data_IF_424357969854
#
_entry.id   IF_424357969854
#
_cell.length_a   1.000
_cell.length_b   1.000
_cell.length_c   1.000
_cell.angle_alpha   90.00
_cell.angle_beta   90.00
_cell.angle_gamma   90.00
#
_symmetry.space_group_name_H-M   'P 1'
#
loop_
_entity.id
_entity.type
_entity.pdbx_description
1 polymer ?
#
# COMPACT_ATOMS: atom_id res chain seq x y z
N UNK A 1 -8.06 16.92 -16.00
CA UNK A 1 -8.38 17.43 -14.53
C UNK A 1 -9.80 17.45 -14.18
N UNK A 2 -10.28 16.34 -13.52
CA UNK A 2 -11.01 16.52 -13.10
C UNK A 2 -11.49 16.69 -11.64
N UNK A 3 -12.50 17.82 -11.54
CA UNK A 3 -12.70 18.84 -10.48
C UNK A 3 -13.53 17.84 -9.67
N UNK A 4 -12.65 17.98 -8.44
CA UNK A 4 -13.24 17.06 -6.98
C UNK A 4 -13.84 17.66 -6.05
N UNK A 5 -14.84 17.18 -6.34
CA UNK A 5 -16.29 17.24 -5.49
C UNK A 5 -15.99 16.95 -4.26
N UNK A 6 -15.79 17.73 -2.70
CA UNK A 6 -15.14 17.38 -1.55
C UNK A 6 -16.49 17.04 -0.88
N UNK A 7 -17.45 16.82 -1.09
CA UNK A 7 -18.97 16.78 -0.49
C UNK A 7 -19.61 15.22 -1.03
N UNK A 8 -18.75 14.71 -1.79
CA UNK A 8 -19.30 13.24 -2.48
C UNK A 8 -18.31 12.54 -1.20
N UNK A 9 -17.97 12.18 -0.28
CA UNK A 9 -17.30 11.52 0.92
C UNK A 9 -18.48 11.15 1.90
N UNK A 10 -18.53 9.98 2.22
CA UNK A 10 -18.71 9.23 3.20
C UNK A 10 -18.20 9.50 4.65
N UNK A 11 -18.61 10.44 5.47
CA UNK A 11 -17.56 10.63 6.84
C UNK A 11 -17.95 9.76 7.75
N UNK A 12 -19.36 8.77 7.55
CA UNK A 12 -19.40 8.06 8.79
C UNK A 12 -18.66 6.73 8.35
N UNK A 13 -18.29 6.30 7.61
CA UNK A 13 -17.80 4.80 7.06
C UNK A 13 -16.87 4.12 7.96
N UNK A 14 -16.42 4.82 9.18
CA UNK A 14 -15.20 4.40 10.26
C UNK A 14 -15.27 2.79 10.81
N UNK A 15 -15.84 2.13 10.09
CA UNK A 15 -16.60 0.86 10.72
C UNK A 15 -16.66 0.53 9.43
N UNK A 16 -16.11 0.33 7.89
CA UNK A 16 -17.04 -0.02 6.67
C UNK A 16 -15.86 -0.80 6.12
N UNK A 17 -15.50 -2.24 5.54
CA UNK A 17 -14.92 -2.61 4.96
C UNK A 17 -15.45 -2.48 3.57
N UNK A 18 -14.72 -2.18 2.82
CA UNK A 18 -14.55 -2.13 0.88
C UNK A 18 -14.04 -3.20 0.40
N UNK A 19 -14.83 -3.77 -0.57
CA UNK A 19 -14.72 -5.09 -1.31
C UNK A 19 -14.18 -4.28 -2.91
N UNK A 20 -12.94 -4.81 -3.55
CA UNK A 20 -13.11 -4.72 -4.69
C UNK A 20 -12.87 -5.71 -5.44
N UNK A 21 -13.61 -6.01 -6.31
CA UNK A 21 -13.38 -7.70 -6.99
C UNK A 21 -13.49 -7.06 -8.59
N UNK A 22 -12.21 -8.37 -8.69
CA UNK A 22 -11.61 -8.46 -10.03
C UNK A 22 -12.47 -10.01 -10.84
N UNK A 23 -12.09 -10.02 -11.78
CA UNK A 23 -12.26 -11.67 -12.52
C UNK A 23 -12.77 -12.99 -11.38
N UNK A 24 -11.59 -13.11 -10.72
CA UNK A 24 -11.49 -14.25 -10.13
C UNK A 24 -11.25 -13.95 -8.54
N UNK A 25 -10.62 -12.55 -8.36
CA UNK A 25 -10.27 -11.95 -7.09
C UNK A 25 -10.82 -11.40 -6.15
N UNK A 26 -10.71 -11.08 -4.67
CA UNK A 26 -11.42 -10.20 -4.66
C UNK A 26 -10.21 -9.77 -3.32
N UNK A 27 -9.92 -7.92 -3.32
CA UNK A 27 -9.69 -6.96 -2.42
C UNK A 27 -10.15 -6.63 -1.22
N UNK A 28 -10.08 -6.52 -0.22
CA UNK A 28 -10.77 -5.97 0.87
C UNK A 28 -9.69 -5.10 1.75
N UNK A 29 -10.39 -4.24 1.75
CA UNK A 29 -9.79 -3.04 2.90
C UNK A 29 -11.12 -2.27 3.91
N UNK A 30 -10.40 -1.88 4.96
CA UNK A 30 -11.01 -1.93 6.11
C UNK A 30 -10.36 -0.72 7.00
N UNK A 31 -10.94 0.22 7.41
CA UNK A 31 -10.22 1.63 8.72
C UNK A 31 -9.99 0.45 10.19
N UNK A 32 -8.42 0.89 10.06
CA UNK A 32 -8.18 0.80 11.06
C UNK A 32 -7.70 2.06 12.18
N UNK A 33 -7.57 1.30 13.85
CA UNK A 33 -6.07 2.57 14.30
C UNK A 33 -7.28 3.47 15.03
N UNK A 34 -8.68 3.19 14.92
CA UNK A 34 -9.58 4.19 15.17
C UNK A 34 -9.57 5.68 13.98
N UNK A 35 -9.94 5.26 12.67
CA UNK A 35 -9.55 6.02 11.14
C UNK A 35 -8.32 6.74 11.18
N UNK A 36 -7.27 5.95 12.03
CA UNK A 36 -5.80 6.77 11.60
C UNK A 36 -5.05 5.93 10.64
N UNK A 37 -5.72 4.63 9.58
CA UNK A 37 -4.97 4.08 8.43
C UNK A 37 -6.20 3.01 7.95
N UNK A 38 -5.82 2.88 7.02
CA UNK A 38 -6.45 1.12 6.08
C UNK A 38 -5.56 0.12 6.71
N UNK A 39 -6.24 -1.34 6.43
CA UNK A 39 -5.58 -1.94 6.43
C UNK A 39 -6.51 -3.35 5.42
N UNK A 40 -5.12 -4.30 5.09
CA UNK A 40 -5.80 -4.87 4.31
C UNK A 40 -5.81 -6.33 4.90
N UNK A 41 -7.55 -6.92 4.33
CA UNK A 41 -8.08 -7.81 5.45
C UNK A 41 -8.44 -8.91 4.62
N UNK A 42 -8.47 -9.08 3.28
CA UNK A 42 -8.04 -10.08 2.60
C UNK A 42 -7.20 -9.65 1.02
N UNK A 43 -6.37 -10.36 0.38
CA UNK A 43 -6.21 -10.38 -1.02
C UNK A 43 -5.90 -11.77 -1.58
N UNK A 44 -7.13 -12.58 -2.24
CA UNK A 44 -6.77 -13.77 -2.89
C UNK A 44 -8.38 -14.18 -3.93
N UNK A 45 -8.45 -15.40 -4.21
CA UNK A 45 -9.94 -15.78 -4.50
C UNK A 45 -11.06 -15.00 -4.40
N UNK A 46 -11.83 -15.30 -4.95
CA UNK A 46 -13.30 -14.89 -4.48
C UNK A 46 -13.42 -15.92 -3.24
N UNK A 47 -14.67 -15.56 -2.32
CA UNK A 47 -14.50 -15.78 -0.79
C UNK A 47 -13.33 -16.11 0.45
N UNK A 48 -12.47 -15.29 -0.21
CA UNK A 48 -11.25 -15.29 0.94
C UNK A 48 -11.69 -14.21 1.55
N UNK A 49 -12.71 -13.23 1.73
CA UNK A 49 -13.03 -12.33 2.09
C UNK A 49 -13.88 -12.82 3.53
N UNK A 50 -14.40 -13.96 3.75
CA UNK A 50 -15.20 -14.70 4.18
C UNK A 50 -14.67 -15.15 5.72
N UNK A 51 -14.23 -15.64 5.30
CA UNK A 51 -13.12 -16.31 6.58
C UNK A 51 -12.10 -15.15 7.32
N UNK A 52 -11.21 -15.56 8.31
CA UNK A 52 -10.49 -14.70 9.08
C UNK A 52 -9.58 -14.23 8.37
N UNK A 53 -8.61 -13.37 8.82
CA UNK A 53 -8.20 -12.47 7.84
C UNK A 53 -6.56 -13.28 8.05
N UNK A 54 -6.23 -13.15 6.91
CA UNK A 54 -4.41 -14.03 7.00
C UNK A 54 -3.27 -13.10 7.42
N UNK A 55 -3.99 -11.82 7.95
CA UNK A 55 -2.96 -10.65 8.20
C UNK A 55 -3.54 -10.51 9.46
N UNK A 56 -4.22 -11.13 10.42
CA UNK A 56 -4.57 -11.16 11.82
C UNK A 56 -4.29 -11.48 12.47
N UNK A 57 -2.85 -11.28 12.97
CA UNK A 57 -2.03 -11.41 13.96
C UNK A 57 -2.15 -10.73 15.18
N UNK A 58 -1.24 -11.25 15.95
CA UNK A 58 -1.16 -10.66 17.58
C UNK A 58 -0.87 -9.34 17.04
N UNK A 59 -2.09 -8.65 17.82
CA UNK A 59 -1.49 -6.94 17.87
C UNK A 59 -1.01 -6.67 19.34
N UNK A 60 -0.47 -7.51 19.73
CA UNK A 60 0.28 -7.08 21.30
C UNK A 60 1.84 -6.31 20.68
N UNK A 61 1.85 -5.28 21.35
CA UNK A 61 2.86 -4.06 21.06
C UNK A 61 3.73 -4.07 22.64
N UNK A 62 5.47 -4.49 22.76
CA UNK A 62 6.43 -4.13 23.87
C UNK A 62 6.93 -2.26 23.57
N UNK A 63 7.54 -2.31 22.28
CA UNK A 63 8.33 -0.77 22.39
C UNK A 63 7.94 -0.57 20.68
N UNK A 64 6.95 -0.71 20.30
CA UNK A 64 6.58 -0.38 18.96
C UNK A 64 5.42 0.05 19.05
N UNK A 65 4.64 0.78 18.12
CA UNK A 65 3.36 1.26 17.85
C UNK A 65 2.64 0.10 17.17
N UNK A 66 1.02 0.17 17.25
CA UNK A 66 -0.02 -0.67 16.81
C UNK A 66 0.09 -0.51 15.30
N UNK A 67 0.92 0.68 14.98
CA UNK A 67 0.51 0.90 13.57
C UNK A 67 2.01 0.44 13.01
N UNK A 68 3.19 0.13 13.65
CA UNK A 68 4.17 -0.58 13.20
C UNK A 68 3.63 -2.13 13.05
N UNK A 69 3.08 -2.17 13.47
CA UNK A 69 2.32 -3.98 13.61
C UNK A 69 1.24 -3.88 12.27
N UNK A 70 0.72 -2.96 12.39
CA UNK A 70 -0.68 -3.11 11.58
C UNK A 70 -0.42 -3.51 9.39
N UNK A 71 -1.32 -4.46 9.48
CA UNK A 71 -1.14 -4.78 7.91
C UNK A 71 -2.10 -3.50 6.87
N UNK A 72 -0.85 -2.70 7.20
CA UNK A 72 -1.77 -1.37 6.77
C UNK A 72 -1.69 -0.92 5.12
N UNK A 73 -2.61 -0.26 4.77
CA UNK A 73 -2.44 -0.40 3.15
C UNK A 73 -1.21 1.17 2.36
N UNK A 74 -1.38 1.76 3.91
CA UNK A 74 -0.30 3.28 3.79
C UNK A 74 -0.19 4.22 4.46
N UNK A 75 0.49 3.90 5.59
CA UNK A 75 0.89 4.58 6.74
C UNK A 75 1.93 6.11 6.54
N UNK A 76 1.60 6.97 7.06
CA UNK A 76 2.63 8.08 7.59
C UNK A 76 3.44 7.97 8.82
N UNK A 77 4.66 8.67 8.82
CA UNK A 77 5.70 8.79 9.74
C UNK A 77 5.56 8.72 11.14
N UNK A 78 4.68 10.05 11.10
CA UNK A 78 4.13 10.22 12.25
C UNK A 78 3.16 8.97 13.27
N UNK A 79 2.75 8.19 12.46
CA UNK A 79 1.93 7.36 12.93
C UNK A 79 2.80 5.79 13.17
N UNK A 80 3.96 5.88 12.14
CA UNK A 80 4.81 4.47 12.02
C UNK A 80 6.03 5.15 12.29
N UNK A 81 6.62 5.06 13.23
CA UNK A 81 8.18 5.15 13.36
C UNK A 81 9.54 4.68 13.12
N UNK A 82 8.95 3.27 13.26
CA UNK A 82 10.17 2.37 13.56
C UNK A 82 10.08 0.92 13.08
N UNK A 83 9.37 0.63 12.05
CA UNK A 83 8.80 -0.06 11.13
C UNK A 83 9.17 0.56 9.38
N UNK A 84 8.56 1.63 9.13
CA UNK A 84 8.95 2.25 8.22
C UNK A 84 7.68 3.16 7.96
N UNK A 85 7.75 4.37 7.39
CA UNK A 85 6.14 4.97 6.80
C UNK A 85 6.72 4.88 5.36
N UNK A 86 5.08 5.09 4.56
CA UNK A 86 5.33 4.71 3.00
C UNK A 86 5.35 6.81 2.59
N UNK A 87 4.86 7.42 3.70
CA UNK A 87 4.80 8.68 3.48
C UNK A 87 5.22 9.72 4.56
N UNK A 88 6.33 10.17 4.44
CA UNK A 88 7.53 11.15 5.04
C UNK A 88 6.94 12.71 4.45
N UNK A 89 6.28 13.83 5.19
CA UNK A 89 6.03 15.04 5.08
C UNK A 89 6.51 15.77 6.20
N UNK A 90 6.81 17.01 6.07
CA UNK A 90 7.49 18.39 6.45
C UNK A 90 7.30 19.48 6.13
N UNK A 91 6.56 20.77 6.87
CA UNK A 91 6.89 22.13 6.55
C UNK A 91 8.61 22.40 6.50
N UNK A 92 8.91 23.19 5.68
CA UNK A 92 10.73 23.41 5.72
C UNK A 92 10.88 23.98 7.39
N UNK A 93 11.88 23.56 7.61
CA UNK A 93 12.42 23.96 9.36
C UNK A 93 11.56 23.55 10.41
N UNK A 94 10.57 22.77 10.20
CA UNK A 94 9.69 22.35 11.26
C UNK A 94 9.65 20.57 11.94
N UNK A 95 9.49 20.07 12.59
CA UNK A 95 8.96 18.85 12.62
C UNK A 95 8.87 17.88 11.71
N UNK A 96 9.20 16.90 11.74
CA UNK A 96 8.99 15.61 10.45
C UNK A 96 7.60 14.44 10.95
N UNK A 97 7.07 14.85 10.08
CA UNK A 97 5.56 14.03 10.12
C UNK A 97 4.44 14.49 10.15
N UNK A 98 3.67 13.08 9.87
CA UNK A 98 2.17 13.49 9.37
C UNK A 98 1.01 12.34 10.36
N UNK A 99 0.53 13.01 10.95
CA UNK A 99 -0.62 12.25 11.69
C UNK A 99 -1.92 12.30 11.61
N UNK A 100 -2.14 12.44 10.27
CA UNK A 100 -3.35 12.11 9.62
C UNK A 100 -4.48 11.63 10.31
N UNK A 101 -6.04 12.01 9.67
CA UNK A 101 -7.28 11.28 10.31
C UNK A 101 -8.03 11.09 8.99
N UNK A 102 -8.84 9.86 9.08
CA UNK A 102 -9.88 9.42 7.60
C UNK A 102 -10.52 10.66 8.06
N UNK A 103 -11.07 11.35 7.06
CA UNK A 103 -11.96 12.55 6.56
C UNK A 103 -13.24 11.47 6.09
N UNK A 104 -13.04 10.74 4.97
CA UNK A 104 -14.27 10.48 3.84
C UNK A 104 -13.74 9.22 2.91
N UNK A 105 -14.67 8.41 2.75
CA UNK A 105 -14.33 7.20 1.46
C UNK A 105 -15.31 7.56 0.46
N UNK A 106 -15.10 7.42 -0.78
CA UNK A 106 -16.12 7.16 -1.86
C UNK A 106 -15.38 6.02 -3.17
N UNK A 107 -16.89 5.23 -3.38
CA UNK A 107 -16.38 4.01 -3.96
C UNK A 107 -17.25 3.91 -5.66
N UNK A 108 -16.85 3.45 -6.19
CA UNK A 108 -17.98 2.90 -7.08
C UNK A 108 -18.35 1.86 -7.58
N UNK A 109 -19.10 1.05 -6.23
CA UNK A 109 -19.71 -0.32 -6.46
C UNK A 109 -18.32 -1.37 -5.71
N UNK A 110 -18.01 -2.28 -6.31
CA UNK A 110 -16.96 -2.68 -6.30
C UNK A 110 -15.84 -2.73 -7.08
N UNK A 111 -15.77 -1.32 -7.78
CA UNK A 111 -14.95 -1.52 -9.01
C UNK A 111 -13.48 -0.14 -8.79
N UNK A 112 -13.96 0.59 -7.92
CA UNK A 112 -12.94 1.41 -7.07
C UNK A 112 -13.21 2.02 -6.04
N UNK A 113 -12.29 2.59 -5.40
CA UNK A 113 -12.11 2.91 -3.89
C UNK A 113 -11.42 3.96 -3.77
N UNK A 114 -11.43 5.36 -3.23
CA UNK A 114 -10.74 6.04 -2.82
C UNK A 114 -11.15 6.38 -1.41
N UNK A 115 -10.50 6.53 -0.21
CA UNK A 115 -9.70 6.70 1.11
C UNK A 115 -9.22 8.40 1.31
N UNK A 116 -9.77 9.26 2.11
CA UNK A 116 -8.99 10.42 1.97
C UNK A 116 -8.86 10.60 3.47
N UNK A 117 -7.55 11.36 3.83
CA UNK A 117 -6.60 11.75 5.21
C UNK A 117 -6.38 12.88 5.17
N UNK A 118 -7.11 13.60 6.50
CA UNK A 118 -6.39 14.49 6.46
C UNK A 118 -5.59 14.92 7.52
N UNK A 119 -4.18 15.93 7.24
CA UNK A 119 -3.61 16.16 8.67
C UNK A 119 -3.93 18.20 8.36
N UNK A 120 -4.72 18.13 8.99
CA UNK A 120 -5.40 19.69 9.35
C UNK A 120 -3.65 20.81 9.89
N UNK A 121 -2.86 19.69 10.58
CA UNK A 121 -2.06 20.69 11.36
C UNK A 121 -0.55 21.04 9.79
N UNK A 122 -0.47 19.85 9.38
CA UNK A 122 0.70 20.04 8.24
C UNK A 122 0.12 21.08 7.30
N UNK A 123 -1.38 20.97 6.98
CA UNK A 123 -2.02 21.53 5.75
C UNK A 123 -1.31 20.03 4.36
N UNK A 124 -2.31 19.55 4.86
CA UNK A 124 -1.80 18.35 3.75
C UNK A 124 -3.39 16.65 4.05
N UNK A 125 -3.92 16.85 2.48
CA UNK A 125 -4.77 15.86 2.15
C UNK A 125 -4.60 15.11 1.30
N UNK A 126 -4.06 13.28 1.65
CA UNK A 126 -3.69 12.10 1.07
C UNK A 126 -5.24 11.50 1.07
N UNK A 127 -5.01 11.19 -0.46
CA UNK A 127 -6.21 9.95 -1.08
C UNK A 127 -5.28 8.39 -1.12
N UNK A 128 -5.96 7.49 -0.96
CA UNK A 128 -5.49 6.20 -1.31
C UNK A 128 -6.66 5.74 -1.99
N UNK A 129 -6.24 5.46 -3.30
CA UNK A 129 -6.82 4.97 -4.91
C UNK A 129 -6.83 3.92 -5.08
N UNK A 130 -7.47 3.50 -5.32
CA UNK A 130 -7.76 1.68 -5.55
C UNK A 130 -8.88 1.84 -6.97
N UNK A 131 -8.50 0.92 -8.08
CA UNK A 131 -9.12 0.74 -9.33
C UNK A 131 -9.13 -0.67 -9.65
N UNK A 132 -9.99 -1.48 -10.16
CA UNK A 132 -9.95 -2.78 -10.22
C UNK A 132 -9.60 -2.92 -11.82
N UNK A 133 -9.03 -3.48 -13.03
CA UNK A 133 -9.31 -3.47 -14.26
C UNK A 133 -10.34 -4.51 -14.81
N UNK A 134 -11.27 -4.11 -15.73
CA UNK A 134 -12.59 -5.14 -16.10
C UNK A 134 -11.81 -6.12 -16.97
N UNK A 135 -12.51 -7.57 -16.64
CA UNK A 135 -11.86 -8.51 -17.21
C UNK A 135 -10.61 -9.49 -16.56
N UNK A 136 -10.27 -9.02 -15.59
CA UNK A 136 -8.43 -9.14 -14.97
C UNK A 136 -8.69 -9.37 -13.60
N UNK A 137 -7.54 -9.84 -13.00
CA UNK A 137 -7.51 -10.12 -11.42
C UNK A 137 -6.27 -8.81 -11.14
N UNK A 138 -6.57 -7.84 -12.03
CA UNK A 138 -5.24 -6.78 -11.41
C UNK A 138 -6.47 -5.35 -10.91
N UNK A 139 -5.54 -4.88 -9.63
CA UNK A 139 -5.92 -3.64 -9.47
C UNK A 139 -4.97 -2.68 -9.18
N UNK A 140 -4.78 -1.51 -9.78
CA UNK A 140 -4.16 -0.46 -9.78
C UNK A 140 -4.47 0.26 -8.44
N UNK A 141 -3.32 0.69 -8.00
CA UNK A 141 -3.16 1.24 -6.44
C UNK A 141 -2.09 2.57 -6.59
N UNK A 142 -2.36 3.49 -6.52
CA UNK A 142 -1.77 4.66 -6.58
C UNK A 142 -2.24 5.94 -5.17
N UNK A 143 -1.21 6.83 -5.20
CA UNK A 143 -1.58 8.33 -3.78
C UNK A 143 -1.71 9.29 -4.45
N UNK A 144 -2.55 10.09 -4.01
CA UNK A 144 -2.89 11.31 -4.24
C UNK A 144 -2.65 12.24 -3.44
N UNK A 145 -1.34 13.23 -3.28
CA UNK A 145 -1.22 14.31 -2.01
C UNK A 145 -1.21 15.65 -2.50
N UNK A 146 -2.29 16.40 -1.94
CA UNK A 146 -2.94 17.83 -2.09
C UNK A 146 -2.72 18.26 -1.00
N UNK A 147 -1.36 19.36 -1.11
CA UNK A 147 -1.29 20.51 -0.13
C UNK A 147 -2.56 21.83 0.10
N UNK A 148 -2.99 21.51 0.96
CA UNK A 148 -4.03 22.31 1.10
C UNK A 148 -3.25 23.64 2.17
N UNK A 149 -1.99 23.63 2.65
CA UNK A 149 -1.22 24.71 3.16
C UNK A 149 -0.88 25.92 2.19
N UNK A 150 -1.80 27.19 3.14
CA UNK A 150 -2.08 28.54 2.72
C UNK A 150 -0.80 29.41 2.90
N UNK A 151 0.48 28.53 2.59
CA UNK A 151 2.15 28.49 3.25
C UNK A 151 2.89 29.12 1.87
N UNK A 152 3.56 30.00 1.54
CA UNK A 152 4.28 30.08 0.76
C UNK A 152 5.32 29.27 0.44
N UNK A 153 6.33 28.69 1.39
CA UNK A 153 7.01 27.91 1.38
C UNK A 153 6.59 26.23 1.30
N UNK A 154 5.12 25.77 0.33
CA UNK A 154 5.22 24.56 0.59
C UNK A 154 5.41 23.31 1.71
N UNK A 155 5.38 21.96 1.58
CA UNK A 155 5.67 20.93 2.03
C UNK A 155 6.87 20.42 1.20
N UNK A 156 7.76 19.54 1.88
CA UNK A 156 9.16 18.84 1.75
C UNK A 156 8.12 17.65 1.97
N UNK A 157 8.21 16.96 1.26
CA UNK A 157 8.58 15.41 0.46
C UNK A 157 9.69 14.60 0.78
N UNK A 158 9.99 13.73 1.89
CA UNK A 158 10.99 13.03 1.66
C UNK A 158 10.79 12.03 1.26
N UNK A 159 9.60 11.08 1.23
CA UNK A 159 9.15 10.06 0.95
C UNK A 159 7.63 9.92 0.66
N UNK A 160 7.18 9.00 -0.26
CA UNK A 160 5.75 9.25 -0.98
C UNK A 160 5.80 8.04 -2.65
N UNK A 161 5.33 6.94 -1.64
CA UNK A 161 5.07 5.44 -2.07
C UNK A 161 3.81 5.71 -3.05
N UNK A 162 3.84 4.38 -4.05
CA UNK A 162 2.33 4.47 -4.62
C UNK A 162 1.34 3.75 -3.92
N UNK A 163 2.22 2.97 -3.08
CA UNK A 163 1.61 1.96 -1.96
C UNK A 163 1.95 1.32 -0.92
N UNK A 164 1.86 0.83 -0.21
CA UNK A 164 2.35 -0.19 0.51
C UNK A 164 1.00 -2.03 0.17
N UNK A 165 1.85 -2.82 0.67
CA UNK A 165 1.26 -4.00 -0.16
C UNK A 165 1.89 -5.01 1.16
N UNK A 166 0.82 -5.88 1.77
CA UNK A 166 0.81 -6.79 2.85
C UNK A 166 0.75 -8.29 2.25
N UNK A 167 1.59 -9.23 2.17
CA UNK A 167 1.52 -10.87 1.98
C UNK A 167 1.46 -11.53 2.85
N UNK A 168 0.68 -12.31 2.90
CA UNK A 168 0.41 -13.08 4.12
C UNK A 168 1.80 -14.32 3.62
N UNK A 169 3.06 -14.42 4.67
CA UNK A 169 4.16 -15.89 4.77
C UNK A 169 4.18 -16.28 5.95
N UNK A 170 4.12 -17.60 5.57
CA UNK A 170 4.00 -18.04 7.31
C UNK A 170 5.62 -18.91 7.14
N UNK A 171 6.27 -19.33 5.65
CA UNK A 171 7.64 -19.54 5.43
C UNK A 171 8.43 -18.91 5.04
N UNK A 172 8.40 -17.88 5.33
CA UNK A 172 9.19 -16.65 4.76
C UNK A 172 8.76 -16.30 3.29
N UNK A 173 9.22 -15.07 2.68
CA UNK A 173 8.68 -14.91 1.20
C UNK A 173 9.73 -15.23 0.45
N UNK A 174 8.91 -16.06 -0.53
CA UNK A 174 10.10 -16.31 -2.11
C UNK A 174 9.57 -14.98 -2.85
N UNK A 175 10.65 -14.43 -3.17
CA UNK A 175 10.64 -13.48 -4.12
C UNK A 175 11.70 -13.88 -5.49
N UNK A 176 10.82 -13.48 -6.66
CA UNK A 176 10.59 -13.60 -7.93
C UNK A 176 10.76 -12.14 -8.91
N UNK A 177 11.85 -11.97 -9.45
CA UNK A 177 12.37 -10.46 -9.95
C UNK A 177 12.97 -10.81 -11.20
N UNK A 178 13.00 -9.58 -11.92
CA UNK A 178 13.43 -9.96 -13.09
C UNK A 178 15.23 -8.39 -12.91
N UNK A 179 15.98 -9.23 -13.39
CA UNK A 179 17.52 -8.57 -13.30
C UNK A 179 18.41 -8.56 -14.77
N UNK A 180 19.32 -7.70 -14.52
CA UNK A 180 19.96 -7.86 -16.27
C UNK A 180 21.31 -6.77 -15.98
N UNK A 181 21.78 -6.71 -17.20
CA UNK A 181 22.64 -5.74 -17.58
C UNK A 181 21.95 -5.66 -19.27
N UNK A 182 22.97 -4.21 -19.78
CA UNK A 182 22.91 -3.93 -21.23
C UNK A 182 22.58 -4.89 -22.21
N UNK A 183 21.69 -5.52 -22.83
CA UNK A 183 21.61 -6.15 -24.04
C UNK A 183 21.81 -7.95 -23.52
N UNK A 184 21.23 -7.86 -21.88
CA UNK A 184 21.18 -9.22 -21.03
C UNK A 184 19.92 -8.40 -20.02
N UNK A 185 18.68 -8.53 -20.61
CA UNK A 185 17.74 -7.62 -19.65
C UNK A 185 17.28 -8.87 -19.32
N UNK A 186 15.94 -8.65 -18.20
CA UNK A 186 14.79 -9.61 -17.84
C UNK A 186 15.16 -11.03 -17.92
N UNK A 187 15.91 -11.21 -17.31
CA UNK A 187 16.69 -12.58 -16.11
C UNK A 187 15.91 -12.73 -14.75
N UNK A 188 15.05 -13.93 -14.96
CA UNK A 188 14.17 -14.59 -14.06
C UNK A 188 15.03 -15.15 -12.45
N UNK A 189 15.29 -14.15 -11.70
CA UNK A 189 16.10 -14.38 -10.49
C UNK A 189 14.88 -14.36 -9.34
N UNK A 190 15.33 -15.45 -8.17
CA UNK A 190 14.53 -16.16 -7.29
C UNK A 190 15.62 -15.93 -6.15
N UNK A 191 15.14 -15.52 -4.74
CA UNK A 191 15.47 -15.15 -3.43
C UNK A 191 14.45 -15.32 -2.61
N UNK A 192 14.92 -16.49 -1.51
CA UNK A 192 14.20 -16.50 -0.41
C UNK A 192 14.20 -15.93 0.59
N UNK A 193 13.80 -15.18 1.16
CA UNK A 193 14.04 -13.93 2.47
C UNK A 193 13.06 -14.31 3.05
N UNK A 194 14.02 -15.53 4.57
CA UNK A 194 13.56 -16.18 5.66
C UNK A 194 13.18 -14.77 6.42
N UNK A 195 14.18 -13.83 6.68
CA UNK A 195 13.75 -12.40 7.64
C UNK A 195 14.69 -11.58 6.54
N UNK A 196 14.73 -10.34 7.38
CA UNK A 196 15.17 -9.09 7.14
C UNK A 196 14.52 -8.06 6.02
N UNK A 197 15.36 -7.36 5.54
CA UNK A 197 15.04 -6.20 4.41
C UNK A 197 15.72 -7.00 2.68
N UNK A 198 14.72 -7.04 1.73
CA UNK A 198 15.60 -6.83 0.48
C UNK A 198 14.87 -5.40 -0.26
N UNK A 199 15.79 -5.33 -0.72
CA UNK A 199 15.38 -4.01 -1.56
C UNK A 199 15.87 -3.58 -3.30
N UNK A 200 15.61 -3.24 -4.30
CA UNK A 200 15.62 -3.22 -5.49
C UNK A 200 15.37 -1.67 -5.52
N UNK A 201 16.12 -1.11 -6.46
CA UNK A 201 15.99 0.51 -7.24
C UNK A 201 16.77 0.93 -8.16
N UNK A 202 16.12 1.67 -8.82
CA UNK A 202 17.61 2.79 -10.07
C UNK A 202 17.64 3.80 -9.61
N UNK A 203 18.87 4.57 -9.59
CA UNK A 203 19.41 6.35 -9.27
C UNK A 203 19.57 6.47 -11.09
N UNK A 204 19.20 5.86 -11.63
CA UNK A 204 19.09 6.56 -13.43
C UNK A 204 18.07 7.61 -13.96
N UNK A 205 17.43 7.85 -12.81
CA UNK A 205 15.79 8.40 -13.24
C UNK A 205 15.46 7.63 -14.42
N UNK A 206 15.88 6.16 -15.23
CA UNK A 206 14.60 5.40 -15.77
C UNK A 206 15.00 4.06 -14.68
N UNK A 207 13.96 3.32 -14.85
CA UNK A 207 14.06 1.91 -14.23
C UNK A 207 15.41 0.95 -14.84
N UNK A 208 16.00 1.29 -15.60
CA UNK A 208 17.06 0.68 -16.33
C UNK A 208 17.46 -0.25 -16.49
N UNK A 209 18.59 -1.74 -16.69
CA UNK A 209 18.63 -2.66 -16.92
C UNK A 209 19.01 -2.86 -15.96
N UNK A 210 19.34 -2.95 -15.11
CA UNK A 210 19.37 -3.68 -13.81
C UNK A 210 18.46 -4.54 -13.22
N UNK A 211 17.01 -3.72 -13.16
CA UNK A 211 16.65 -4.31 -12.11
C UNK A 211 15.13 -4.09 -12.99
N UNK A 212 14.34 -4.63 -13.67
CA UNK A 212 12.53 -4.17 -13.98
C UNK A 212 12.07 -4.06 -12.77
N UNK A 213 10.76 -2.79 -12.68
CA UNK A 213 10.11 -2.47 -11.17
C UNK A 213 8.88 -3.34 -11.54
N UNK A 214 9.33 -4.68 -11.24
CA UNK A 214 8.27 -5.74 -10.69
C UNK A 214 9.25 -6.77 -9.80
N UNK A 215 8.13 -7.28 -9.83
CA UNK A 215 8.33 -8.31 -8.09
C UNK A 215 6.79 -9.51 -8.33
N UNK A 216 7.43 -10.64 -8.30
CA UNK A 216 6.13 -11.85 -7.76
C UNK A 216 6.20 -12.04 -6.38
N UNK A 217 5.58 -12.02 -5.19
CA UNK A 217 5.83 -12.66 -3.96
C UNK A 217 5.25 -14.13 -3.84
N UNK A 218 5.56 -15.25 -3.23
CA UNK A 218 5.17 -16.67 -3.09
C UNK A 218 5.61 -16.50 -1.41
N UNK A 219 4.75 -17.26 -0.75
CA UNK A 219 4.91 -18.00 0.75
C UNK A 219 5.93 -19.35 0.41
N UNK A 220 7.07 -18.91 1.05
CA UNK A 220 7.91 -20.32 0.69
C UNK A 220 7.49 -21.49 0.43
N UNK A 221 6.34 -21.95 1.87
CA UNK A 221 6.13 -23.49 2.54
C UNK A 221 5.83 -23.83 1.47
N UNK A 222 4.95 -23.01 -0.28
CA UNK A 222 4.08 -23.92 -1.05
C UNK A 222 5.38 -23.93 -1.90
N UNK A 223 4.97 -24.97 -3.13
CA UNK A 223 6.14 -24.97 -4.57
C UNK A 223 5.90 -24.05 -5.17
N UNK A 224 6.51 -23.83 -5.45
CA UNK A 224 7.31 -22.96 -6.59
C UNK A 224 6.89 -22.41 -8.31
N UNK A 225 6.16 -23.80 -8.26
CA UNK A 225 5.46 -23.87 -9.84
C UNK A 225 4.10 -24.14 -9.40
N UNK A 226 3.60 -24.62 -10.70
CA UNK A 226 2.08 -24.95 -10.47
C UNK A 226 0.83 -24.26 -9.75
N UNK A 227 -0.18 -24.45 -9.63
CA UNK A 227 -1.35 -23.53 -8.92
C UNK A 227 -1.15 -23.46 -7.17
N UNK A 228 -0.43 -22.13 -7.60
CA UNK A 228 0.23 -21.73 -5.77
C UNK A 228 -0.29 -19.97 -5.86
N UNK A 229 -0.51 -20.06 -4.72
CA UNK A 229 -1.05 -18.48 -4.15
C UNK A 229 0.61 -17.96 -4.87
N UNK A 230 0.55 -16.05 -5.95
CA UNK A 230 1.62 -15.68 -6.30
C UNK A 230 0.68 -14.72 -6.38
N UNK A 231 1.63 -13.15 -5.81
CA UNK A 231 1.19 -12.05 -5.66
C UNK A 231 1.89 -11.35 -6.65
N UNK A 232 1.94 -10.84 -7.77
CA UNK A 232 2.36 -9.75 -8.40
C UNK A 232 2.14 -8.01 -8.06
N UNK A 233 3.51 -7.18 -8.21
CA UNK A 233 3.15 -6.00 -7.90
C UNK A 233 4.39 -5.20 -8.97
N UNK A 234 3.72 -4.78 -9.90
CA UNK A 234 4.10 -3.93 -11.09
C UNK A 234 4.15 -2.35 -10.60
N UNK A 235 4.84 -1.15 -10.65
CA UNK A 235 5.56 -0.11 -10.78
C UNK A 235 5.69 0.38 -12.12
N UNK A 236 4.35 1.71 -12.73
CA UNK A 236 3.90 2.04 -13.82
C UNK A 236 4.92 3.42 -13.61
#
# INVERSE_FOLDING_TARGET
MTTHDPDAYDSDAREARWLLRTANTVYAVALAGDGRWAELTAWGPHGAETGPSALDWSRRTHFITPADLAPAEYIPYGLRPFTGADLVAQRPGEERGVWWTFTGAAHDGESSLRLVFTDESLGLTTALCYETVPGTDVILRWTELTCTARTETGLRLERFDSAAVNIPVTGGARLTYLTGQWSQEFQLTQLELARGSFGMSSNQAVPGHAYAPWLAVQDASYPAEGATPTYGIALE
#
